data_IF_789342437565
#
_entry.id   IF_789342437565
#
_cell.length_a   1.000
_cell.length_b   1.000
_cell.length_c   1.000
_cell.angle_alpha   90.00
_cell.angle_beta   90.00
_cell.angle_gamma   90.00
#
_symmetry.space_group_name_H-M   'P 1'
#
loop_
_entity.id
_entity.type
_entity.pdbx_description
1 polymer ?
#
# COMPACT_ATOMS: atom_id res chain seq x y z
N UNK A 1 -2.45 -12.03 2.46
CA UNK A 1 -3.82 -12.08 3.30
C UNK A 1 -5.11 -13.09 2.35
N UNK A 2 -5.82 -12.36 2.60
CA UNK A 2 -7.17 -13.23 2.20
C UNK A 2 -7.09 -13.14 0.35
N UNK A 3 -6.56 -11.65 -0.01
CA UNK A 3 -7.07 -11.76 -1.14
C UNK A 3 -6.41 -9.92 -1.73
N UNK A 4 -5.27 -10.77 -2.84
CA UNK A 4 -4.53 -9.10 -3.28
C UNK A 4 -5.36 -8.51 -4.28
N UNK A 5 -5.52 -7.32 -4.54
CA UNK A 5 -6.00 -6.27 -4.91
C UNK A 5 -5.73 -5.78 -6.22
N UNK A 6 -4.37 -5.93 -5.96
CA UNK A 6 -3.78 -5.03 -7.30
C UNK A 6 -2.33 -4.48 -7.22
N UNK A 7 -1.53 -3.75 -7.72
CA UNK A 7 -0.56 -3.24 -7.83
C UNK A 7 -0.29 -2.71 -9.26
N UNK A 8 0.89 -1.93 -8.94
CA UNK A 8 1.86 -0.89 -9.76
C UNK A 8 3.54 -1.13 -9.49
N UNK A 9 4.08 -1.30 -11.21
CA UNK A 9 5.72 -0.94 -10.96
C UNK A 9 5.92 0.33 -10.20
N UNK A 10 6.44 0.80 -9.36
CA UNK A 10 6.89 2.40 -8.80
C UNK A 10 7.95 2.66 -10.03
N UNK A 11 7.88 3.72 -10.48
CA UNK A 11 8.73 4.83 -11.28
C UNK A 11 8.48 6.22 -10.77
N UNK A 12 8.13 6.22 -10.03
CA UNK A 12 8.00 7.84 -9.22
C UNK A 12 9.52 7.90 -9.11
N UNK A 13 9.38 9.37 -7.95
CA UNK A 13 11.20 9.60 -7.88
C UNK A 13 11.34 10.17 -6.36
N UNK A 14 9.91 10.26 -5.60
CA UNK A 14 9.64 10.68 -3.93
C UNK A 14 10.84 9.68 -3.59
N UNK A 15 10.68 7.82 -3.37
CA UNK A 15 11.13 7.26 -3.32
C UNK A 15 12.39 5.76 -3.92
N UNK A 16 13.29 6.39 -4.13
CA UNK A 16 14.19 5.66 -5.26
C UNK A 16 14.53 4.45 -4.61
N UNK A 17 14.26 3.75 -3.39
CA UNK A 17 14.64 2.67 -3.08
C UNK A 17 13.01 1.89 -3.62
N UNK A 18 12.25 2.35 -4.22
CA UNK A 18 10.94 1.77 -4.69
C UNK A 18 11.13 1.15 -6.11
N UNK A 19 12.22 2.33 -6.35
CA UNK A 19 12.37 2.06 -8.39
C UNK A 19 12.14 0.90 -8.71
N UNK A 20 11.34 0.25 -9.81
CA UNK A 20 11.34 -0.62 -10.29
C UNK A 20 10.45 -2.06 -9.51
N UNK A 21 10.35 -1.87 -8.27
CA UNK A 21 9.56 -3.11 -7.67
C UNK A 21 8.54 -3.01 -7.98
N UNK A 22 7.85 -4.00 -8.10
CA UNK A 22 6.29 -3.84 -8.12
C UNK A 22 5.59 -3.71 -6.61
N UNK A 23 4.78 -3.01 -6.24
CA UNK A 23 3.86 -2.81 -5.04
C UNK A 23 2.46 -3.03 -5.14
N UNK A 24 2.15 -4.07 -4.37
CA UNK A 24 0.87 -4.70 -4.39
C UNK A 24 0.71 -4.48 -3.16
N UNK A 25 -1.03 -4.68 -3.35
CA UNK A 25 -1.68 -4.47 -1.47
C UNK A 25 -2.38 -5.84 -2.15
N UNK A 26 -2.70 -6.34 -0.54
CA UNK A 26 -3.60 -7.33 -0.14
C UNK A 26 -4.85 -6.77 0.84
N UNK A 27 -5.77 -7.24 0.81
CA UNK A 27 -7.13 -6.23 1.38
C UNK A 27 -7.05 -6.53 2.80
N UNK A 28 -7.03 -7.57 3.45
CA UNK A 28 -6.91 -7.96 4.85
C UNK A 28 -6.22 -9.52 5.55
N UNK A 29 -6.18 -9.47 6.45
CA UNK A 29 -5.80 -10.79 7.24
C UNK A 29 -6.95 -11.27 7.62
N UNK A 30 -8.00 -10.57 7.90
CA UNK A 30 -9.46 -10.72 8.35
C UNK A 30 -10.68 -9.79 8.48
N UNK A 31 -12.00 -10.35 8.45
CA UNK A 31 -12.86 -9.52 8.16
C UNK A 31 -13.21 -8.48 8.99
N UNK A 32 -12.66 -8.98 10.51
CA UNK A 32 -13.57 -8.26 11.81
C UNK A 32 -12.89 -6.80 11.75
N UNK A 33 -10.86 -6.85 11.55
CA UNK A 33 -10.48 -5.35 11.41
C UNK A 33 -9.64 -5.23 10.42
N UNK A 34 -9.55 -4.21 9.82
CA UNK A 34 -8.93 -4.07 9.15
C UNK A 34 -7.61 -4.13 8.97
N UNK A 35 -6.89 -4.72 8.27
CA UNK A 35 -5.67 -4.95 8.10
C UNK A 35 -4.49 -5.28 7.28
N UNK A 36 -5.12 -4.68 6.28
CA UNK A 36 -4.41 -4.37 5.00
C UNK A 36 -3.02 -4.71 4.82
N UNK A 37 -2.16 -4.92 3.78
CA UNK A 37 -0.89 -4.96 3.64
C UNK A 37 0.03 -4.89 2.36
N UNK A 38 0.80 -3.59 2.60
CA UNK A 38 1.24 -3.18 0.60
C UNK A 38 2.84 -4.12 0.91
N UNK A 39 3.37 -4.65 0.32
CA UNK A 39 4.57 -5.51 -0.12
C UNK A 39 4.66 -4.72 -1.29
N UNK A 40 6.11 -5.10 -1.55
CA UNK A 40 7.54 -4.82 -2.32
C UNK A 40 7.72 -5.79 -2.84
N UNK A 41 7.71 -6.18 -4.16
CA UNK A 41 8.43 -7.36 -4.87
C UNK A 41 9.38 -6.84 -6.02
N UNK A 42 10.58 -7.60 -6.18
CA UNK A 42 11.86 -7.28 -7.25
C UNK A 42 12.26 -8.47 -7.41
N UNK A 43 12.47 -9.06 -8.96
CA UNK A 43 12.80 -10.28 -9.65
C UNK A 43 14.38 -9.77 -9.24
N UNK A 44 15.15 -11.71 -8.45
CA UNK A 44 16.49 -11.62 -8.36
C UNK A 44 16.94 -13.00 -8.83
N UNK A 45 16.98 -13.13 -9.86
CA UNK A 45 17.72 -14.50 -10.65
C UNK A 45 16.54 -14.62 -11.32
N UNK A 46 15.05 -14.20 -11.45
CA UNK A 46 14.02 -14.96 -12.18
C UNK A 46 13.27 -15.21 -11.08
N UNK A 47 13.27 -14.71 -9.61
CA UNK A 47 12.86 -15.52 -8.89
C UNK A 47 11.91 -13.92 -8.05
N UNK A 48 11.10 -14.12 -7.68
CA UNK A 48 10.25 -12.98 -7.19
C UNK A 48 9.69 -13.23 -5.48
N UNK A 49 10.80 -12.30 -4.70
CA UNK A 49 10.78 -12.41 -3.49
C UNK A 49 10.06 -11.07 -3.35
N UNK A 50 9.04 -10.69 -2.32
CA UNK A 50 8.48 -10.04 -1.77
C UNK A 50 8.35 -9.81 -0.59
N UNK A 51 8.54 -8.66 0.14
CA UNK A 51 8.30 -7.92 2.08
C UNK A 51 7.46 -7.13 1.95
N UNK A 52 7.17 -7.06 2.96
CA UNK A 52 5.89 -6.08 3.35
C UNK A 52 6.61 -4.50 3.51
N UNK A 53 6.23 -3.53 3.03
CA UNK A 53 6.25 -2.32 3.46
C UNK A 53 5.78 -1.55 4.71
N UNK A 54 6.44 -1.47 6.08
CA UNK A 54 6.45 -0.72 7.20
C UNK A 54 5.48 0.38 6.91
N UNK A 55 4.62 0.73 7.89
CA UNK A 55 3.76 2.42 7.81
C UNK A 55 4.47 2.82 8.90
N UNK A 56 5.95 3.79 8.53
CA UNK A 56 6.60 4.06 9.54
C UNK A 56 5.73 5.18 10.62
N UNK A 57 4.58 6.33 10.12
CA UNK A 57 3.60 6.60 10.93
C UNK A 57 2.85 5.86 12.20
N UNK A 58 2.62 5.18 11.99
CA UNK A 58 2.00 3.82 13.06
C UNK A 58 2.78 2.99 13.98
N UNK A 59 2.22 2.62 15.33
CA UNK A 59 3.27 2.10 16.83
C UNK A 59 3.38 0.69 16.14
N UNK A 60 2.26 0.24 15.69
CA UNK A 60 2.32 -1.27 15.23
C UNK A 60 3.14 -1.30 13.39
N UNK A 61 3.43 -0.49 12.94
CA UNK A 61 3.79 -0.11 11.86
C UNK A 61 2.96 -0.62 10.50
N UNK A 62 1.64 -1.14 11.16
CA UNK A 62 0.44 -1.58 9.89
C UNK A 62 -0.65 -0.51 9.41
N UNK A 63 -1.05 -0.49 8.56
CA UNK A 63 -2.06 0.11 8.11
C UNK A 63 -3.55 0.42 9.20
N UNK A 64 -4.16 -0.90 9.15
CA UNK A 64 -5.41 -0.94 9.99
C UNK A 64 -6.68 -0.63 9.31
N UNK A 65 -6.22 -0.64 8.02
CA UNK A 65 -7.44 -0.45 7.31
C UNK A 65 -7.30 -1.34 6.24
N UNK A 66 -8.47 -1.89 5.85
CA UNK A 66 -9.27 -2.55 4.57
C UNK A 66 -8.24 -1.99 3.16
N UNK A 67 -7.87 -2.05 2.20
CA UNK A 67 -7.22 -2.16 1.17
C UNK A 67 -8.24 -2.34 0.00
N UNK A 68 -9.14 -1.04 -0.75
CA UNK A 68 -9.74 -1.61 -1.39
C UNK A 68 -9.57 -1.41 -3.21
N UNK A 69 -8.13 -0.53 -3.28
CA UNK A 69 -7.67 -0.62 -4.42
C UNK A 69 -6.30 0.46 -4.24
N UNK A 70 -5.53 0.45 -5.39
CA UNK A 70 -4.76 1.38 -5.88
C UNK A 70 -4.62 2.05 -7.06
N UNK A 71 -3.74 3.43 -6.96
CA UNK A 71 -3.87 4.19 -8.12
C UNK A 71 -2.64 4.97 -8.04
N UNK A 72 -2.23 5.35 -9.59
CA UNK A 72 -0.89 6.13 -9.56
C UNK A 72 -1.12 7.37 -10.26
N UNK A 73 -0.27 8.86 -9.88
CA UNK A 73 -0.92 10.01 -10.25
C UNK A 73 0.13 10.25 -11.93
N UNK A 74 -0.15 11.45 -12.39
CA UNK A 74 0.51 11.32 -13.18
C UNK A 74 2.22 11.26 -13.24
N UNK A 75 2.55 11.86 -11.72
CA UNK A 75 3.70 12.02 -11.42
C UNK A 75 4.27 10.71 -11.22
N UNK A 76 3.75 9.45 -11.57
CA UNK A 76 3.71 8.13 -11.09
C UNK A 76 3.74 7.98 -9.94
N UNK A 77 3.48 8.71 -9.21
CA UNK A 77 3.56 8.13 -7.50
C UNK A 77 2.38 7.60 -7.02
N UNK A 78 2.41 6.80 -5.88
CA UNK A 78 1.28 5.96 -5.82
C UNK A 78 0.22 5.85 -4.45
N UNK A 79 -0.70 5.63 -5.06
CA UNK A 79 -2.17 5.95 -3.79
C UNK A 79 -2.74 4.60 -3.21
N UNK A 80 -2.56 4.42 -2.21
CA UNK A 80 -3.73 3.49 -2.01
C UNK A 80 -5.26 3.78 -0.96
N UNK A 81 -6.19 3.09 -1.81
CA UNK A 81 -7.17 3.47 -1.19
C UNK A 81 -7.95 2.44 -0.48
N UNK A 82 -8.41 2.81 0.40
CA UNK A 82 -8.70 2.51 1.85
C UNK A 82 -10.07 2.26 2.26
N UNK A 83 -10.86 1.44 3.45
CA UNK A 83 -12.19 1.73 4.03
C UNK A 83 -12.03 1.05 5.27
N UNK A 84 -12.52 1.88 6.21
CA UNK A 84 -12.73 0.88 8.02
C UNK A 84 -13.28 -0.15 8.13
N UNK A 85 -14.77 -0.25 6.88
CA UNK A 85 -15.50 -1.65 6.74
C UNK A 85 -14.99 -2.10 5.93
N UNK A 86 -15.29 -3.39 5.91
CA UNK A 86 -14.88 -4.45 5.30
C UNK A 86 -15.89 -4.39 3.84
N UNK A 87 -17.24 -3.84 3.66
CA UNK A 87 -17.64 -3.47 2.68
C UNK A 87 -19.16 -4.54 2.39
N UNK A 88 -19.82 -4.22 1.62
CA UNK A 88 -19.82 -2.96 0.37
C UNK A 88 -20.12 -2.02 0.24
N UNK A 89 -20.48 -1.38 1.56
CA UNK A 89 -21.01 -0.15 1.95
C UNK A 89 -20.42 0.87 3.39
N UNK A 90 -21.39 1.92 2.92
CA UNK A 90 -20.70 2.87 4.28
C UNK A 90 -20.00 3.83 3.32
N UNK A 91 -19.40 5.01 4.54
CA UNK A 91 -18.49 6.33 3.45
C UNK A 91 -17.28 6.66 4.73
N UNK A 92 -16.43 5.42 5.24
CA UNK A 92 -14.99 5.55 5.29
C UNK A 92 -14.25 5.25 4.47
N UNK A 93 -14.06 5.34 3.49
CA UNK A 93 -12.85 5.66 2.07
C UNK A 93 -12.29 6.55 2.37
N UNK A 94 -10.74 6.00 2.27
CA UNK A 94 -9.90 7.11 2.32
C UNK A 94 -8.96 6.63 1.42
N UNK A 95 -8.17 7.96 0.66
CA UNK A 95 -6.79 7.59 0.04
C UNK A 95 -6.12 8.54 0.41
N UNK A 96 -4.59 7.51 1.02
CA UNK A 96 -3.32 7.75 0.90
C UNK A 96 -2.36 7.54 -0.01
N UNK A 97 -1.45 8.88 0.33
CA UNK A 97 0.20 8.79 -0.89
C UNK A 97 0.70 8.16 -0.05
N UNK A 98 1.78 6.83 -0.97
CA UNK A 98 2.62 6.69 -0.57
C UNK A 98 3.70 7.70 -0.36
N UNK A 99 4.46 7.84 0.97
CA UNK A 99 5.49 8.83 0.66
C UNK A 99 7.06 8.45 1.51
N UNK A 100 7.75 8.65 1.07
CA UNK A 100 9.23 8.66 1.95
C UNK A 100 8.96 8.90 3.65
N UNK A 101 9.87 7.83 4.46
CA UNK A 101 9.61 8.24 6.24
C UNK A 101 9.68 9.57 6.18
N UNK A 102 9.40 9.67 7.17
CA UNK A 102 9.58 11.14 7.85
C UNK A 102 9.64 12.19 7.45
N UNK A 103 8.88 12.38 5.81
CA UNK A 103 7.60 13.18 5.14
C UNK A 103 6.70 13.97 5.92
N UNK A 104 7.09 14.99 6.95
CA UNK A 104 5.88 15.42 7.15
C UNK A 104 4.70 15.94 6.33
N UNK A 105 3.68 15.28 6.38
CA UNK A 105 2.27 16.06 5.45
C UNK A 105 2.64 17.23 5.28
N UNK A 106 2.96 17.95 4.47
CA UNK A 106 2.21 18.96 4.21
C UNK A 106 1.05 18.94 4.06
N UNK A 107 0.07 19.84 4.76
CA UNK A 107 -1.38 19.61 4.17
C UNK A 107 -1.72 20.55 2.68
#
# INVERSE_FOLDING_TARGET
>A
GIAVIGGYVYRGEAINALEGNYIFGDWSLGFDEGDGTVFSSSPTNGDWDFWELAIANKENQRLGLFITGMGQDADRELYILTTENSGPSGDTGKIFKIVPPGSNNLE
#
